data_IF_950647242883
#
_entry.id   IF_950647242883
#
_cell.length_a   1.000
_cell.length_b   1.000
_cell.length_c   1.000
_cell.angle_alpha   90.00
_cell.angle_beta   90.00
_cell.angle_gamma   90.00
#
_symmetry.space_group_name_H-M   'P 1'
#
loop_
_entity.id
_entity.type
_entity.pdbx_description
1 polymer ?
#
# COMPACT_ATOMS: atom_id res chain seq x y z
N UNK A 1 -36.34 -18.97 -20.53
CA UNK A 1 -34.80 -18.51 -20.25
C UNK A 1 -34.62 -17.08 -20.18
N UNK A 2 -35.39 -16.31 -20.78
CA UNK A 2 -35.21 -14.86 -21.12
C UNK A 2 -35.74 -14.10 -19.03
N UNK A 3 -36.51 -14.50 -18.54
CA UNK A 3 -36.84 -14.03 -17.20
C UNK A 3 -35.91 -14.57 -16.63
N UNK A 4 -34.87 -15.86 -16.31
CA UNK A 4 -34.07 -15.95 -15.78
C UNK A 4 -32.59 -15.70 -16.20
N UNK A 5 -32.52 -15.15 -17.08
CA UNK A 5 -31.23 -14.46 -18.01
C UNK A 5 -30.92 -13.01 -17.19
N UNK A 6 -32.26 -12.46 -17.44
CA UNK A 6 -32.25 -10.48 -16.93
C UNK A 6 -32.15 -10.76 -15.38
N UNK A 7 -33.13 -12.00 -14.47
CA UNK A 7 -33.00 -11.93 -13.25
C UNK A 7 -31.30 -12.31 -12.74
N UNK A 8 -30.48 -13.04 -13.54
CA UNK A 8 -28.62 -13.32 -13.26
C UNK A 8 -27.98 -11.92 -13.26
N UNK A 9 -28.64 -11.33 -14.56
CA UNK A 9 -27.84 -10.53 -15.21
C UNK A 9 -27.72 -9.49 -14.04
N UNK A 10 -29.16 -8.66 -13.46
CA UNK A 10 -29.53 -8.07 -12.40
C UNK A 10 -28.55 -8.24 -11.14
N UNK A 11 -28.76 -9.82 -10.66
CA UNK A 11 -27.85 -10.10 -9.57
C UNK A 11 -26.45 -9.84 -9.83
N UNK A 12 -25.62 -10.36 -10.90
CA UNK A 12 -24.74 -9.59 -11.01
C UNK A 12 -24.21 -7.62 -10.70
N UNK A 13 -25.20 -7.38 -10.91
CA UNK A 13 -24.78 -5.83 -11.08
C UNK A 13 -24.70 -5.79 -9.53
N UNK A 14 -26.21 -6.04 -8.84
CA UNK A 14 -26.45 -5.42 -7.23
C UNK A 14 -24.84 -6.09 -6.93
N UNK A 15 -24.34 -7.12 -6.79
CA UNK A 15 -23.17 -7.55 -5.96
C UNK A 15 -22.20 -7.19 -6.71
N UNK A 16 -21.78 -6.53 -7.63
CA UNK A 16 -20.84 -5.71 -7.66
C UNK A 16 -20.59 -4.45 -7.15
N UNK A 17 -22.32 -3.82 -7.33
CA UNK A 17 -22.00 -2.35 -6.94
C UNK A 17 -22.10 -2.38 -5.72
N UNK A 18 -22.56 -3.39 -4.61
CA UNK A 18 -22.31 -3.55 -3.14
C UNK A 18 -20.77 -3.88 -2.92
N UNK A 19 -20.59 -4.97 -3.48
CA UNK A 19 -18.49 -4.76 -3.57
C UNK A 19 -18.07 -3.69 -3.44
N UNK A 20 -18.06 -2.74 -4.50
CA UNK A 20 -17.76 -1.06 -4.32
C UNK A 20 -18.05 -0.01 -3.86
N UNK A 21 -19.15 -0.23 -3.35
CA UNK A 21 -19.80 0.05 -2.42
C UNK A 21 -19.17 0.09 -0.68
N UNK A 22 -18.52 -1.48 0.10
CA UNK A 22 -18.16 -1.83 0.66
C UNK A 22 -16.67 -0.90 0.65
N UNK A 23 -15.94 -1.74 -0.58
CA UNK A 23 -14.47 -1.09 -0.38
C UNK A 23 -14.45 0.42 -0.64
N UNK A 24 -15.25 1.18 -0.62
CA UNK A 24 -14.55 2.97 -0.17
C UNK A 24 -15.70 3.36 0.79
N UNK A 25 -16.20 2.50 1.72
CA UNK A 25 -16.76 2.58 2.64
C UNK A 25 -15.19 2.25 3.70
N UNK A 26 -14.59 1.43 3.65
CA UNK A 26 -13.79 1.03 4.02
C UNK A 26 -12.51 2.05 4.27
N UNK A 27 -12.67 2.63 2.78
CA UNK A 27 -10.78 3.50 2.30
C UNK A 27 -10.49 4.40 3.33
N UNK A 28 -11.50 5.11 4.09
CA UNK A 28 -11.10 5.72 5.29
C UNK A 28 -10.34 4.93 6.50
N UNK A 29 -10.83 4.24 6.75
CA UNK A 29 -10.60 3.39 7.81
C UNK A 29 -8.68 2.47 7.37
N UNK A 30 -9.07 2.17 6.04
CA UNK A 30 -7.78 1.55 5.48
C UNK A 30 -6.49 3.08 5.62
N UNK A 31 -6.74 3.95 5.35
CA UNK A 31 -6.18 5.78 5.58
C UNK A 31 -5.57 5.57 6.81
N UNK A 32 -6.52 5.68 7.65
CA UNK A 32 -6.16 5.83 9.12
C UNK A 32 -5.50 4.83 9.73
N UNK A 33 -5.53 3.66 9.50
CA UNK A 33 -4.40 2.32 9.72
C UNK A 33 -3.17 2.55 9.15
N UNK A 34 -3.07 3.25 7.98
CA UNK A 34 -1.92 3.45 7.35
C UNK A 34 -0.91 4.65 8.01
N UNK A 35 -1.70 5.61 8.47
CA UNK A 35 -1.21 7.03 9.23
C UNK A 35 -1.16 6.21 10.71
N UNK A 36 -1.59 5.31 10.91
CA UNK A 36 -0.91 4.89 12.36
C UNK A 36 -0.18 3.89 12.61
N UNK A 37 -0.09 2.72 11.12
CA UNK A 37 1.26 2.16 10.94
C UNK A 37 2.04 3.38 11.00
N UNK A 38 2.37 4.46 10.49
CA UNK A 38 3.48 4.82 9.97
C UNK A 38 3.66 5.51 11.41
N UNK A 39 2.78 6.24 12.20
CA UNK A 39 3.29 7.11 13.35
C UNK A 39 3.61 6.24 14.83
N UNK A 40 3.26 4.66 14.87
CA UNK A 40 3.66 3.98 15.96
C UNK A 40 5.20 3.16 15.08
N UNK A 41 5.33 3.01 14.00
CA UNK A 41 6.27 2.04 13.39
C UNK A 41 7.50 2.73 12.84
N UNK A 42 7.40 3.64 12.12
CA UNK A 42 8.38 4.59 11.00
C UNK A 42 8.83 6.18 11.99
N UNK A 43 7.77 6.53 12.67
CA UNK A 43 7.65 7.86 12.95
C UNK A 43 8.63 7.78 14.58
N UNK A 44 8.73 7.28 14.99
CA UNK A 44 10.03 7.36 15.97
C UNK A 44 11.31 7.16 15.55
N UNK A 45 11.50 6.01 14.71
CA UNK A 45 13.27 5.93 14.06
C UNK A 45 13.22 6.87 13.08
N UNK A 46 12.58 7.65 12.44
CA UNK A 46 12.71 8.75 11.85
C UNK A 46 13.34 10.24 12.38
N UNK A 47 12.23 10.04 13.56
CA UNK A 47 12.70 11.33 15.11
C UNK A 47 14.39 11.01 15.59
N UNK A 48 14.61 9.80 15.94
CA UNK A 48 15.48 9.39 16.31
C UNK A 48 16.84 9.99 15.45
N UNK A 49 17.06 9.41 14.30
CA UNK A 49 17.47 9.60 13.19
C UNK A 49 17.52 10.95 12.96
N UNK A 50 16.92 11.68 13.13
CA UNK A 50 17.01 13.18 12.52
C UNK A 50 17.53 13.87 13.88
N UNK A 51 17.12 13.51 15.23
CA UNK A 51 17.54 13.94 16.46
C UNK A 51 18.96 14.02 16.74
N UNK A 52 19.68 12.45 16.24
CA UNK A 52 20.74 11.97 16.40
C UNK A 52 21.84 12.89 15.00
N UNK A 53 21.13 13.32 13.94
CA UNK A 53 22.28 13.97 13.21
C UNK A 53 22.32 15.06 13.18
N UNK A 54 21.39 15.97 13.88
CA UNK A 54 21.22 17.52 14.50
C UNK A 54 22.20 17.71 15.48
N UNK A 55 22.27 16.73 16.58
CA UNK A 55 23.22 16.18 18.10
C UNK A 55 24.60 16.39 17.36
N UNK A 56 24.37 15.40 16.07
CA UNK A 56 26.06 14.85 15.93
C UNK A 56 26.48 14.96 15.27
N UNK A 57 26.18 16.03 13.90
CA UNK A 57 26.44 16.29 12.49
C UNK A 57 26.74 15.10 11.70
N UNK A 58 25.85 14.12 12.03
CA UNK A 58 26.58 12.99 11.47
C UNK A 58 25.05 11.96 11.37
N UNK A 59 25.12 10.88 10.55
CA UNK A 59 24.11 9.77 11.11
C UNK A 59 24.48 8.60 11.82
N UNK A 60 23.48 8.09 12.48
CA UNK A 60 24.41 7.52 13.50
C UNK A 60 24.55 6.03 12.44
N UNK A 61 25.42 4.95 13.29
CA UNK A 61 25.37 3.78 13.10
C UNK A 61 24.65 2.97 13.49
N UNK A 62 24.69 1.13 12.64
CA UNK A 62 23.98 0.26 12.90
C UNK A 62 23.69 0.25 14.47
N UNK A 63 24.54 0.12 14.94
CA UNK A 63 24.69 -0.27 16.11
C UNK A 63 23.92 0.65 17.58
N UNK A 64 24.63 1.93 17.33
CA UNK A 64 23.79 3.47 17.66
C UNK A 64 22.06 2.78 17.67
N UNK A 65 21.59 2.72 15.89
CA UNK A 65 19.84 2.69 15.71
C UNK A 65 19.96 1.33 16.47
N UNK A 66 20.21 0.36 16.54
CA UNK A 66 19.58 -0.97 16.71
C UNK A 66 19.67 -0.82 18.38
N UNK A 67 20.75 -0.39 19.26
CA UNK A 67 20.53 -0.06 20.75
C UNK A 67 20.06 0.79 21.05
N UNK A 68 19.21 1.65 20.50
CA UNK A 68 17.93 3.02 20.42
C UNK A 68 16.57 2.09 20.63
N UNK A 69 16.75 1.42 19.30
CA UNK A 69 15.27 0.16 18.91
C UNK A 69 15.09 -1.02 19.63
N UNK A 70 15.84 -1.34 20.11
CA UNK A 70 16.08 -1.82 20.96
C UNK A 70 15.29 -1.91 22.23
N UNK A 71 15.85 -0.76 22.99
CA UNK A 71 15.50 -0.28 24.22
C UNK A 71 13.61 0.79 23.88
N UNK A 72 13.63 1.20 23.09
CA UNK A 72 12.31 1.47 22.71
C UNK A 72 11.38 0.88 22.45
N UNK A 73 11.72 -0.71 21.60
CA UNK A 73 10.57 -1.23 21.42
C UNK A 73 10.65 -2.57 22.39
N UNK A 74 11.69 -2.49 23.22
CA UNK A 74 11.83 -3.18 24.29
C UNK A 74 11.87 -4.96 23.52
N UNK A 75 12.67 -4.89 22.43
CA UNK A 75 12.81 -6.05 21.72
C UNK A 75 14.06 -6.66 21.36
N UNK A 76 14.75 -7.18 22.10
CA UNK A 76 16.34 -8.39 22.53
C UNK A 76 16.62 -9.24 21.55
N UNK A 77 15.66 -9.20 20.29
CA UNK A 77 16.25 -10.11 19.61
C UNK A 77 17.59 -10.16 18.17
N UNK A 78 17.79 -8.49 18.46
CA UNK A 78 19.31 -7.91 17.93
C UNK A 78 20.21 -8.54 18.38
N UNK A 79 21.26 -9.01 18.00
CA UNK A 79 22.06 -9.37 18.13
C UNK A 79 23.05 -8.19 18.30
N UNK A 80 23.47 -7.60 19.11
CA UNK A 80 24.43 -6.14 18.88
C UNK A 80 25.86 -6.88 19.47
N UNK A 81 26.10 -7.99 20.06
CA UNK A 81 27.42 -8.41 20.23
C UNK A 81 28.51 -8.61 19.14
N UNK A 82 28.33 -8.15 17.56
CA UNK A 82 28.44 -8.56 16.32
C UNK A 82 29.90 -7.99 16.28
N UNK A 83 30.81 -7.90 15.78
CA UNK A 83 31.60 -6.91 15.20
C UNK A 83 32.02 -6.23 14.04
N UNK A 84 30.98 -6.51 12.76
CA UNK A 84 30.91 -5.71 11.71
C UNK A 84 29.60 -4.91 12.20
N UNK A 85 29.31 -3.61 12.29
CA UNK A 85 27.91 -2.96 12.34
C UNK A 85 27.22 -3.04 11.11
N UNK A 86 27.54 -3.23 10.10
CA UNK A 86 26.43 -3.72 9.09
C UNK A 86 26.27 -4.76 8.96
N UNK A 87 26.46 -5.82 9.53
CA UNK A 87 25.66 -7.13 9.47
C UNK A 87 24.65 -6.92 10.89
N UNK A 88 24.30 -6.33 11.74
CA UNK A 88 24.01 -5.79 12.95
C UNK A 88 22.42 -5.83 12.23
N UNK A 89 21.24 -6.55 12.54
CA UNK A 89 19.82 -6.05 11.84
C UNK A 89 19.47 -7.00 10.35
N UNK A 90 20.34 -7.78 10.35
CA UNK A 90 20.41 -9.00 9.13
C UNK A 90 18.85 -9.91 9.50
N UNK A 91 19.11 -10.51 10.75
CA UNK A 91 18.04 -11.22 11.27
C UNK A 91 17.27 -10.36 11.61
N UNK A 92 16.16 -10.26 11.31
CA UNK A 92 14.45 -10.20 12.10
C UNK A 92 14.75 -9.44 12.76
N UNK A 93 14.68 -7.73 12.55
CA UNK A 93 14.12 -6.42 13.17
C UNK A 93 12.61 -6.38 12.19
N UNK A 94 11.43 -5.76 13.44
CA UNK A 94 10.55 -5.73 12.37
C UNK A 94 10.87 -4.25 11.60
N UNK A 95 11.90 -3.37 11.96
CA UNK A 95 12.15 -1.90 11.49
C UNK A 95 13.66 -2.35 10.51
N UNK A 96 14.27 -1.55 10.06
CA UNK A 96 15.79 -1.67 9.28
C UNK A 96 16.01 -0.36 8.64
N UNK A 97 17.01 0.01 9.21
CA UNK A 97 17.62 1.40 9.21
C UNK A 97 18.60 0.84 8.09
N UNK A 98 18.22 1.77 6.80
CA UNK A 98 18.70 1.37 5.59
C UNK A 98 19.95 2.04 4.52
N UNK A 99 20.97 1.66 5.19
CA UNK A 99 22.18 2.82 4.67
C UNK A 99 22.83 1.94 3.51
N UNK A 100 22.85 1.58 3.04
CA UNK A 100 22.68 0.91 1.39
C UNK A 100 22.01 0.13 0.74
N UNK A 101 22.15 -0.34 -0.74
CA UNK A 101 21.31 -1.28 -1.18
C UNK A 101 21.19 -2.09 -0.63
N UNK A 102 22.00 -2.94 -0.25
CA UNK A 102 22.04 -4.15 0.64
C UNK A 102 21.55 -4.24 1.63
N UNK A 103 20.70 -3.03 2.20
CA UNK A 103 20.19 -3.34 3.68
C UNK A 103 18.60 -3.64 3.32
N UNK A 104 18.10 -2.95 2.53
CA UNK A 104 16.97 -3.47 1.76
C UNK A 104 15.84 -4.45 1.83
N UNK A 105 15.03 -4.41 2.15
CA UNK A 105 13.98 -5.90 2.41
C UNK A 105 13.85 -6.77 1.47
N UNK A 106 13.59 -6.38 0.12
CA UNK A 106 13.30 -7.30 -0.98
C UNK A 106 13.94 -6.57 -2.21
N UNK A 107 15.00 -7.11 -3.26
CA UNK A 107 15.35 -6.86 -4.16
C UNK A 107 14.62 -5.99 -5.70
N UNK A 108 13.22 -6.66 -5.19
CA UNK A 108 12.40 -5.45 -6.31
C UNK A 108 12.26 -4.28 -6.11
N UNK A 109 12.64 -3.82 -4.39
CA UNK A 109 12.57 -2.57 -3.82
C UNK A 109 13.83 -1.01 -4.35
N UNK A 110 14.54 -1.95 -4.94
CA UNK A 110 15.76 -1.17 -5.36
C UNK A 110 15.96 -0.22 -5.96
N UNK A 111 14.98 -0.45 -6.88
CA UNK A 111 14.55 0.43 -7.73
C UNK A 111 14.09 1.99 -7.37
N UNK A 112 13.43 2.02 -6.29
CA UNK A 112 12.86 2.85 -4.94
C UNK A 112 14.03 4.01 -4.44
N UNK A 113 15.75 3.27 -4.80
CA UNK A 113 16.18 3.80 -3.56
C UNK A 113 17.35 4.53 -4.76
N UNK A 114 17.12 4.25 -6.01
CA UNK A 114 18.33 5.20 -7.14
C UNK A 114 19.10 6.25 -7.08
N UNK A 115 17.66 7.21 -5.99
CA UNK A 115 18.51 8.86 -5.97
C UNK A 115 18.86 9.19 -4.60
N UNK A 116 19.06 7.69 -3.80
CA UNK A 116 19.85 8.15 -2.49
C UNK A 116 21.41 8.01 -2.74
N UNK A 117 21.31 9.19 -2.06
CA UNK A 117 23.30 9.87 -1.72
C UNK A 117 23.55 9.19 -0.04
N UNK A 118 24.02 7.94 -0.01
CA UNK A 118 23.72 7.05 1.32
C UNK A 118 24.65 7.71 2.12
N UNK A 119 25.96 8.52 1.77
CA UNK A 119 26.74 9.33 2.58
C UNK A 119 25.80 10.29 3.67
N UNK A 120 24.50 10.72 3.04
CA UNK A 120 23.98 11.75 3.81
C UNK A 120 22.79 11.28 4.02
N UNK A 121 22.31 10.43 3.07
CA UNK A 121 20.28 9.71 3.35
C UNK A 121 20.38 8.55 3.84
N UNK A 122 19.19 8.05 4.47
CA UNK A 122 18.53 6.75 4.68
C UNK A 122 17.68 6.76 4.82
N UNK A 123 16.50 5.10 5.00
CA UNK A 123 15.56 5.09 4.60
C UNK A 123 15.21 4.14 6.16
N UNK A 124 14.28 4.43 6.64
CA UNK A 124 13.55 3.54 7.38
C UNK A 124 12.86 2.35 6.73
N UNK A 125 12.97 1.13 7.19
CA UNK A 125 11.87 0.16 6.39
C UNK A 125 11.19 -0.58 7.45
N UNK A 126 9.69 -0.47 7.41
CA UNK A 126 8.82 -1.24 8.28
C UNK A 126 8.53 -2.36 7.78
N UNK A 127 8.43 -3.90 8.24
CA UNK A 127 7.65 -4.96 7.42
C UNK A 127 6.46 -5.28 8.25
N UNK A 128 5.12 -5.05 7.65
CA UNK A 128 3.54 -4.81 7.15
C UNK A 128 2.91 -6.46 7.37
N UNK A 129 3.82 -6.97 7.16
CA UNK A 129 3.25 -8.51 7.01
C UNK A 129 3.80 -9.39 5.85
N UNK A 130 3.05 -9.04 4.85
CA UNK A 130 2.68 -9.14 3.45
C UNK A 130 3.67 -8.02 2.40
N UNK A 131 4.14 -6.80 3.15
CA UNK A 131 5.18 -6.34 2.53
C UNK A 131 5.93 -5.19 3.26
N UNK A 132 6.85 -4.57 2.87
CA UNK A 132 7.82 -3.27 3.66
C UNK A 132 7.06 -2.24 2.87
N UNK A 133 7.35 -0.96 4.05
CA UNK A 133 6.82 0.42 3.91
C UNK A 133 8.04 0.34 4.69
N UNK A 134 8.11 2.46 3.63
CA UNK A 134 9.41 2.65 3.80
C UNK A 134 9.07 4.01 3.93
N UNK A 135 10.53 4.98 4.55
CA UNK A 135 10.19 6.11 4.90
C UNK A 135 11.57 6.52 3.89
N UNK A 136 11.98 7.78 2.85
CA UNK A 136 13.03 7.92 2.59
C UNK A 136 13.61 9.40 2.99
N UNK A 137 14.28 9.49 3.60
CA UNK A 137 15.34 11.06 4.33
C UNK A 137 15.15 11.84 3.00
N UNK A 138 15.51 11.62 1.59
CA UNK A 138 16.08 12.69 0.22
C UNK A 138 14.81 13.52 -0.11
N UNK A 139 13.51 12.78 -0.23
CA UNK A 139 12.29 13.42 -0.48
C UNK A 139 11.53 13.70 0.87
N UNK A 140 11.71 13.04 2.01
CA UNK A 140 11.01 13.16 3.28
C UNK A 140 9.61 12.38 2.47
N UNK A 141 9.69 11.41 2.35
CA UNK A 141 8.20 10.86 1.61
C UNK A 141 8.43 9.30 2.23
N UNK A 142 7.12 9.18 2.91
CA UNK A 142 6.56 7.98 3.41
C UNK A 142 5.81 7.15 1.93
N UNK A 143 6.61 5.95 1.80
CA UNK A 143 6.11 5.19 0.64
C UNK A 143 5.20 3.95 1.12
N UNK A 144 4.26 4.39 2.05
CA UNK A 144 2.99 2.77 2.30
C UNK A 144 2.25 2.83 0.92
N UNK A 145 0.93 1.92 1.13
CA UNK A 145 -0.34 1.59 0.09
C UNK A 145 -1.14 2.87 -0.75
N UNK A 146 -0.77 4.06 0.10
CA UNK A 146 -0.68 5.74 -0.57
C UNK A 146 -2.80 5.35 -0.77
N UNK A 147 -3.38 4.58 0.01
CA UNK A 147 -5.12 4.84 -0.06
C UNK A 147 -5.45 6.13 -0.01
N UNK A 148 -6.14 6.44 -1.00
CA UNK A 148 -6.54 8.40 -0.91
C UNK A 148 -7.91 8.03 -1.22
N UNK A 149 -8.91 9.09 -1.06
CA UNK A 149 -10.58 9.02 -0.95
C UNK A 149 -11.23 8.54 -2.79
N UNK A 150 -10.08 9.39 -3.30
CA UNK A 150 -10.11 9.11 -5.15
C UNK A 150 -9.58 7.81 -5.01
N UNK A 151 -8.97 6.93 -4.80
CA UNK A 151 -8.66 5.75 -4.71
C UNK A 151 -9.79 4.61 -4.58
N UNK A 152 -10.58 4.95 -3.19
CA UNK A 152 -11.95 3.98 -2.89
C UNK A 152 -13.12 4.72 -4.09
N UNK A 153 -12.92 5.93 -4.29
CA UNK A 153 -14.12 6.66 -5.44
C UNK A 153 -13.72 5.74 -6.91
N UNK A 154 -12.53 6.03 -7.30
CA UNK A 154 -12.45 4.97 -8.43
C UNK A 154 -12.26 3.55 -8.48
N UNK A 155 -12.38 2.72 -7.18
CA UNK A 155 -13.04 1.05 -7.15
C UNK A 155 -14.52 1.04 -7.31
N UNK A 156 -14.82 2.22 -6.42
CA UNK A 156 -16.37 2.12 -6.30
C UNK A 156 -17.40 2.26 -8.45
N UNK A 157 -17.03 3.06 -8.78
CA UNK A 157 -16.86 3.60 -9.86
C UNK A 157 -16.82 2.56 -11.16
N UNK A 158 -15.11 2.17 -10.77
CA UNK A 158 -14.75 0.55 -11.47
C UNK A 158 -15.64 -0.15 -11.24
N UNK A 159 -16.33 -0.75 -10.20
CA UNK A 159 -16.74 -1.80 -9.86
C UNK A 159 -18.33 -1.97 -10.38
N UNK A 160 -18.66 -0.75 -10.30
CA UNK A 160 -20.33 0.22 -10.49
C UNK A 160 -20.34 -0.31 -11.97
N UNK A 161 -19.11 0.12 -12.91
CA UNK A 161 -18.84 -0.06 -14.47
C UNK A 161 -18.90 -1.83 -14.82
N UNK A 162 -18.29 -2.10 -14.25
CA UNK A 162 -18.29 -3.92 -14.56
C UNK A 162 -19.37 -4.49 -14.09
N UNK A 163 -19.96 -3.89 -13.19
CA UNK A 163 -21.55 -4.71 -12.37
C UNK A 163 -22.46 -3.85 -13.76
N UNK A 164 -22.67 -3.07 -14.35
CA UNK A 164 -23.73 -2.58 -14.72
C UNK A 164 -23.60 -2.71 -16.85
N UNK A 165 -22.40 -3.46 -16.89
CA UNK A 165 -21.69 -3.54 -18.54
C UNK A 165 -23.10 -4.48 -18.74
N UNK A 166 -22.85 -5.50 -18.51
CA UNK A 166 -23.91 -7.05 -19.04
C UNK A 166 -25.84 -6.41 -18.69
N UNK A 167 -26.13 -5.45 -18.27
CA UNK A 167 -27.57 -5.17 -18.30
C UNK A 167 -27.45 -4.21 -19.38
N UNK A 168 -26.64 -3.41 -19.49
CA UNK A 168 -26.51 -2.57 -20.73
C UNK A 168 -26.46 -3.33 -22.29
N UNK A 169 -25.45 -4.34 -22.42
CA UNK A 169 -25.91 -5.18 -23.04
C UNK A 169 -26.77 -5.79 -23.69
N UNK A 170 -28.02 -6.15 -22.28
CA UNK A 170 -29.16 -6.88 -22.40
C UNK A 170 -30.10 -6.02 -23.01
N UNK A 171 -30.29 -4.55 -22.35
CA UNK A 171 -30.43 -3.80 -22.42
C UNK A 171 -30.73 -3.00 -24.26
N UNK A 172 -29.49 -2.72 -25.12
CA UNK A 172 -29.51 -2.59 -26.43
C UNK A 172 -29.98 -4.18 -27.31
N UNK A 173 -29.76 -5.27 -26.50
CA UNK A 173 -30.02 -6.27 -27.31
C UNK A 173 -31.89 -6.14 -27.88
N UNK A 174 -32.19 -6.61 -26.72
CA UNK A 174 -33.95 -6.19 -26.84
C UNK A 174 -34.33 -4.82 -27.13
N UNK A 175 -33.56 -3.65 -27.35
CA UNK A 175 -33.99 -2.81 -28.12
C UNK A 175 -34.09 -3.04 -29.84
N UNK A 176 -32.80 -3.65 -30.08
CA UNK A 176 -32.41 -4.10 -31.75
C UNK A 176 -33.83 -5.18 -31.85
N UNK A 177 -34.06 -6.38 -30.96
CA UNK A 177 -34.65 -7.33 -31.14
C UNK A 177 -36.45 -6.30 -31.51
N UNK A 178 -36.86 -5.70 -30.22
CA UNK A 178 -37.94 -5.13 -30.54
C UNK A 178 -38.37 -3.94 -32.48
N UNK A 179 -36.84 -3.46 -32.42
CA UNK A 179 -36.96 -3.08 -33.87
C UNK A 179 -37.42 -3.95 -35.31
N UNK A 180 -36.63 -5.19 -34.96
CA UNK A 180 -36.68 -6.03 -36.10
C UNK A 180 -38.33 -6.68 -35.68
N UNK A 181 -39.15 -6.99 -34.66
CA UNK A 181 -40.38 -7.46 -34.46
C UNK A 181 -41.16 -6.48 -35.31
N UNK A 182 -40.90 -5.06 -35.42
CA UNK A 182 -41.92 -4.02 -35.63
C UNK A 182 -41.71 -3.72 -36.81
N UNK A 183 -40.74 -4.09 -37.74
CA UNK A 183 -40.30 -3.85 -39.16
C UNK A 183 -41.28 -4.68 -40.12
N UNK A 184 -41.32 -6.34 -39.51
CA UNK A 184 -41.26 -7.67 -40.13
C UNK A 184 -42.94 -7.83 -40.12
N UNK A 185 -43.71 -6.77 -39.27
CA UNK A 185 -45.66 -6.79 -39.22
C UNK A 185 -45.63 -5.13 -40.19
N UNK A 186 -45.39 -5.05 -41.55
CA UNK A 186 -45.59 -4.09 -42.50
C UNK A 186 -45.27 -4.48 -43.35
N UNK A 187 -45.29 -5.74 -43.86
CA UNK A 187 -45.35 -6.39 -44.82
C UNK A 187 -46.75 -7.54 -44.90
#
# INVERSE_FOLDING_TARGET
>A
MHVFSNVSTFIWAVIWVVIGIGAFLETPEQIKSDDAFFKEEIEPSVDFVESFKSKNNRLPNYREFYTWARDYYKDYSSDLSQAIDSTIGKEAFLHKYIRCDGDVYEEKDLSNFKDADWATDYAIGAWRGDWAEYYYSWNKEYDGNNYTRKSGLFTLLLMTTIGIIPLLILWLYNIHKRKKYNFGTQN
#
